data_IF_451146617710
#
_entry.id   IF_451146617710
#
_cell.length_a   1.000
_cell.length_b   1.000
_cell.length_c   1.000
_cell.angle_alpha   90.00
_cell.angle_beta   90.00
_cell.angle_gamma   90.00
#
_symmetry.space_group_name_H-M   'P 1'
#
loop_
_entity.id
_entity.type
_entity.pdbx_description
1 polymer ?
#
# COMPACT_ATOMS: atom_id res chain seq x y z
N UNK A 1 -14.45 -16.64 32.21
CA UNK A 1 -12.77 -16.89 32.40
C UNK A 1 -12.02 -16.14 31.72
N UNK A 2 -10.59 -15.61 33.09
CA UNK A 2 -10.04 -14.44 32.11
C UNK A 2 -8.57 -15.49 31.45
N UNK A 3 -7.89 -14.75 30.09
CA UNK A 3 -6.92 -15.04 29.21
C UNK A 3 -5.81 -15.19 30.44
N UNK A 4 -5.46 -16.41 30.92
CA UNK A 4 -4.05 -16.28 31.31
C UNK A 4 -2.67 -16.86 30.61
N UNK A 5 -1.57 -16.27 30.67
CA UNK A 5 -0.18 -16.57 29.96
C UNK A 5 -0.30 -18.22 29.60
N UNK A 6 -0.38 -18.94 30.44
CA UNK A 6 -0.93 -20.36 29.91
C UNK A 6 -1.76 -20.86 28.67
N UNK A 7 -2.30 -20.22 28.11
CA UNK A 7 -3.24 -20.27 27.09
C UNK A 7 -2.79 -20.17 25.74
N UNK A 8 -1.18 -19.47 26.09
CA UNK A 8 -0.61 -18.82 24.85
C UNK A 8 0.81 -20.02 24.39
N UNK A 9 0.60 -21.07 25.42
CA UNK A 9 1.63 -22.16 25.19
C UNK A 9 1.85 -23.03 24.35
N UNK A 10 1.01 -23.02 23.37
CA UNK A 10 0.76 -24.14 22.19
C UNK A 10 0.10 -23.35 21.01
N UNK A 11 0.06 -21.94 21.28
CA UNK A 11 0.14 -21.19 20.09
C UNK A 11 0.72 -20.81 19.14
N UNK A 12 0.76 -20.80 17.84
CA UNK A 12 2.03 -20.26 17.15
C UNK A 12 1.68 -18.84 16.83
N UNK A 13 0.51 -18.24 16.48
CA UNK A 13 0.34 -16.70 16.46
C UNK A 13 -0.71 -16.11 17.52
N UNK A 14 -0.24 -15.21 17.73
CA UNK A 14 -0.72 -13.99 18.63
C UNK A 14 -1.43 -13.01 17.39
N UNK A 15 -2.35 -12.28 16.94
CA UNK A 15 -2.72 -11.25 16.86
C UNK A 15 -3.45 -10.40 17.35
N UNK A 16 -3.01 -9.18 17.40
CA UNK A 16 -4.12 -7.93 18.22
C UNK A 16 -3.61 -6.70 16.99
N UNK A 17 -5.14 -6.02 17.04
CA UNK A 17 -5.57 -4.54 16.70
C UNK A 17 -5.62 -3.58 17.81
N UNK A 18 -5.36 -3.86 18.72
CA UNK A 18 -5.71 -2.72 19.78
C UNK A 18 -5.06 -1.69 19.86
N UNK A 19 -5.11 -0.41 20.71
CA UNK A 19 -4.25 0.50 20.97
C UNK A 19 -2.72 0.18 21.67
N UNK A 20 -1.53 0.89 21.20
CA UNK A 20 -0.19 0.19 21.39
C UNK A 20 -0.72 0.50 23.11
N UNK A 21 0.39 -0.78 23.51
CA UNK A 21 0.36 -0.62 25.03
C UNK A 21 -1.02 -1.57 25.79
N UNK A 22 -2.08 -1.92 24.85
CA UNK A 22 -3.24 -2.02 25.84
C UNK A 22 -2.81 -3.88 26.54
N UNK A 23 -2.16 -4.29 25.81
CA UNK A 23 -1.89 -5.81 26.22
C UNK A 23 -0.41 -5.97 27.03
N UNK A 24 0.27 -4.83 26.82
CA UNK A 24 1.24 -4.94 28.13
C UNK A 24 0.52 -4.51 29.46
N UNK A 25 -0.85 -3.62 29.47
CA UNK A 25 -0.66 -3.83 30.61
C UNK A 25 -1.75 -4.37 30.82
N UNK A 26 -2.38 -5.62 30.39
CA UNK A 26 -2.75 -6.65 30.96
C UNK A 26 -1.55 -7.92 31.27
N UNK A 27 -0.49 -7.94 30.71
CA UNK A 27 0.44 -8.92 31.44
C UNK A 27 0.66 -9.84 29.82
N UNK A 28 0.47 -9.54 29.08
CA UNK A 28 0.13 -9.99 27.79
C UNK A 28 1.11 -9.75 26.55
N UNK A 29 2.31 -9.07 27.21
CA UNK A 29 3.12 -8.36 26.21
C UNK A 29 4.18 -9.53 25.38
N UNK A 30 4.67 -9.20 23.80
CA UNK A 30 5.49 -10.24 23.40
C UNK A 30 6.72 -10.87 24.56
N UNK A 31 6.90 -9.95 25.16
CA UNK A 31 8.05 -10.69 26.31
C UNK A 31 7.56 -11.27 27.49
N UNK A 32 5.90 -11.05 27.64
CA UNK A 32 5.25 -11.91 28.88
C UNK A 32 5.26 -13.31 27.98
N UNK A 33 4.72 -13.23 26.94
CA UNK A 33 4.39 -14.27 25.80
C UNK A 33 5.37 -15.30 25.75
N UNK A 34 6.30 -14.62 25.39
CA UNK A 34 8.03 -15.63 25.18
C UNK A 34 8.51 -15.97 26.02
N UNK A 35 8.20 -16.24 27.69
CA UNK A 35 8.66 -16.50 28.54
C UNK A 35 7.92 -17.96 28.58
N UNK A 36 6.90 -18.21 27.93
CA UNK A 36 5.98 -19.47 27.99
C UNK A 36 5.99 -20.13 26.88
N UNK A 37 6.25 -18.95 25.82
CA UNK A 37 6.46 -20.20 24.36
C UNK A 37 7.67 -19.07 23.59
N UNK A 38 8.77 -19.63 23.78
CA UNK A 38 9.77 -18.92 22.96
C UNK A 38 9.47 -18.54 21.41
N UNK A 39 8.75 -19.89 20.75
CA UNK A 39 8.28 -20.00 19.65
C UNK A 39 7.01 -18.49 18.73
N UNK A 40 6.58 -17.80 19.84
CA UNK A 40 5.50 -17.12 19.55
C UNK A 40 5.63 -16.11 18.71
N UNK A 41 4.88 -16.49 17.91
CA UNK A 41 4.45 -15.21 16.96
C UNK A 41 3.78 -14.21 17.17
N UNK A 42 4.10 -12.79 17.23
CA UNK A 42 3.50 -11.60 17.96
C UNK A 42 2.97 -10.51 16.62
N UNK A 43 2.07 -10.70 16.16
CA UNK A 43 1.89 -10.14 15.04
C UNK A 43 1.07 -8.58 15.36
N UNK A 44 0.80 -7.10 15.56
CA UNK A 44 0.70 -6.37 16.06
C UNK A 44 0.09 -5.38 14.42
N UNK A 45 -1.14 -5.18 14.44
CA UNK A 45 -1.55 -4.48 13.31
C UNK A 45 -2.29 -3.52 13.84
N UNK A 46 -1.88 -2.25 13.76
CA UNK A 46 -2.39 -0.85 14.12
C UNK A 46 -2.23 0.25 13.08
N UNK A 47 -2.65 1.64 12.91
CA UNK A 47 -2.54 2.41 12.18
C UNK A 47 -1.98 2.81 11.53
N UNK A 48 -0.67 3.38 12.48
CA UNK A 48 0.48 4.04 12.06
C UNK A 48 1.96 3.33 12.87
N UNK A 49 1.51 1.82 13.04
CA UNK A 49 2.75 1.30 13.63
C UNK A 49 2.56 1.50 15.63
N UNK A 50 3.71 0.43 15.83
CA UNK A 50 3.33 0.39 17.45
C UNK A 50 4.78 1.50 18.15
N UNK A 51 5.30 1.59 17.04
CA UNK A 51 6.36 2.61 17.39
C UNK A 51 6.66 3.29 16.98
N UNK A 52 7.66 5.09 17.35
CA UNK A 52 7.66 6.07 16.46
C UNK A 52 6.96 7.20 17.44
N UNK A 53 7.21 8.30 16.07
CA UNK A 53 6.38 9.42 16.74
C UNK A 53 4.54 9.31 16.59
N UNK A 54 3.80 9.04 15.49
CA UNK A 54 3.08 8.53 15.61
C UNK A 54 2.02 7.31 16.25
N UNK A 55 2.97 6.56 17.27
CA UNK A 55 2.54 5.06 17.91
C UNK A 55 1.40 5.56 18.54
N UNK A 56 0.64 6.95 19.40
CA UNK A 56 -0.58 7.26 20.01
C UNK A 56 -1.74 7.65 19.55
N UNK A 57 -1.26 7.67 17.82
CA UNK A 57 -2.18 8.41 17.44
C UNK A 57 -3.44 8.08 17.05
N UNK A 58 -4.51 8.15 17.02
CA UNK A 58 -5.61 7.81 16.85
C UNK A 58 -6.06 7.51 15.33
N UNK A 59 -6.48 6.13 15.00
CA UNK A 59 -6.78 5.73 13.93
C UNK A 59 -7.98 5.32 13.90
N UNK A 60 -8.72 4.89 12.57
CA UNK A 60 -9.72 4.74 11.41
C UNK A 60 -9.54 4.51 10.78
N UNK A 61 -10.04 3.46 9.49
CA UNK A 61 -9.67 2.82 8.51
C UNK A 61 -9.53 3.96 7.31
N UNK A 62 -10.33 5.08 6.91
CA UNK A 62 -10.10 6.20 5.91
C UNK A 62 -8.99 7.04 6.27
N UNK A 63 -8.59 7.20 7.87
CA UNK A 63 -7.19 7.71 8.57
C UNK A 63 -5.69 6.82 8.05
N UNK A 64 -5.66 5.42 8.17
CA UNK A 64 -4.38 5.05 6.89
C UNK A 64 -4.58 5.42 5.70
N UNK A 65 -5.46 5.37 4.69
CA UNK A 65 -5.03 5.75 3.63
C UNK A 65 -5.22 7.01 3.23
N UNK A 66 -5.25 8.21 4.30
CA UNK A 66 -5.35 9.75 3.53
C UNK A 66 -4.13 9.95 4.21
N UNK A 67 -3.46 9.32 5.66
CA UNK A 67 -2.24 9.54 5.74
C UNK A 67 -1.38 9.19 5.05
N UNK A 68 -1.17 8.22 3.90
CA UNK A 68 -0.47 7.40 3.04
C UNK A 68 -1.04 8.47 1.63
N UNK A 69 -1.55 9.50 1.73
CA UNK A 69 -1.90 10.25 0.23
C UNK A 69 -2.94 9.55 -0.42
N UNK A 70 -3.59 8.45 -0.21
CA UNK A 70 -4.00 7.72 -1.49
C UNK A 70 -5.25 8.36 -1.30
N UNK A 71 -6.12 9.30 -0.56
CA UNK A 71 -7.74 9.88 -0.55
C UNK A 71 -7.41 11.01 -0.85
N UNK A 72 -7.99 11.94 -2.20
CA UNK A 72 -7.86 13.10 -2.03
C UNK A 72 -9.29 13.71 -1.48
N UNK A 73 -9.79 14.62 -0.32
CA UNK A 73 -10.69 15.42 -0.48
C UNK A 73 -11.01 15.93 -1.91
N UNK A 74 -12.31 16.02 -2.38
CA UNK A 74 -13.20 16.68 -2.96
C UNK A 74 -14.27 17.80 -2.34
N UNK A 75 -14.43 18.43 -2.90
CA UNK A 75 -15.78 19.66 -3.09
C UNK A 75 -16.98 19.66 -3.56
N UNK A 76 -17.95 19.47 -3.14
CA UNK A 76 -19.35 19.35 -4.17
C UNK A 76 -19.88 20.72 -4.47
N UNK A 77 -20.95 20.81 -5.34
CA UNK A 77 -21.23 22.09 -5.85
C UNK A 77 -21.26 22.92 -4.71
N UNK A 78 -21.92 23.05 -3.86
CA UNK A 78 -21.95 23.90 -2.63
C UNK A 78 -20.20 24.29 -2.09
N UNK A 79 -19.37 23.93 -2.12
CA UNK A 79 -18.24 23.68 -1.91
C UNK A 79 -17.42 23.13 -0.50
N UNK A 80 -18.40 22.48 0.22
CA UNK A 80 -18.46 21.70 0.82
C UNK A 80 -17.00 20.40 0.49
N UNK A 81 -16.43 20.02 1.63
CA UNK A 81 -15.36 19.64 1.97
C UNK A 81 -16.31 17.67 2.00
N UNK A 82 -15.46 16.59 1.18
CA UNK A 82 -16.17 15.49 1.73
C UNK A 82 -15.02 14.52 1.23
N UNK A 83 -14.65 13.23 1.91
CA UNK A 83 -14.24 12.02 1.11
C UNK A 83 -14.88 11.42 0.32
N UNK A 84 -14.20 11.70 -1.09
CA UNK A 84 -15.12 10.89 -2.54
C UNK A 84 -14.82 9.00 -2.07
N UNK A 85 -15.97 8.01 -2.81
CA UNK A 85 -15.43 6.71 -2.48
C UNK A 85 -14.31 6.17 -2.76
N UNK A 86 -13.46 5.50 -1.92
CA UNK A 86 -12.37 5.24 -2.42
C UNK A 86 -11.99 3.38 -1.64
N UNK A 87 -11.02 2.83 -2.59
CA UNK A 87 -10.79 1.85 -1.89
C UNK A 87 -10.12 1.63 -0.59
N UNK A 88 -10.44 0.99 0.32
CA UNK A 88 -9.61 0.72 1.72
C UNK A 88 -8.72 0.20 1.92
N UNK A 89 -7.46 0.74 1.28
CA UNK A 89 -6.24 -0.15 0.69
C UNK A 89 -5.38 -0.32 2.28
N UNK A 90 -5.38 0.70 3.66
CA UNK A 90 -4.40 0.38 4.04
C UNK A 90 -4.81 -0.59 5.25
N UNK A 91 -6.64 -1.03 5.48
CA UNK A 91 -7.38 -2.06 5.62
C UNK A 91 -7.07 -3.35 4.94
N UNK A 92 -6.62 -3.51 3.75
CA UNK A 92 -6.52 -4.46 3.84
C UNK A 92 -5.49 -5.03 3.36
N UNK A 93 -4.56 -3.93 2.88
CA UNK A 93 -2.86 -4.02 2.55
C UNK A 93 -2.09 -4.32 4.40
N UNK A 94 -2.46 -3.48 5.33
CA UNK A 94 -1.48 -3.83 6.13
C UNK A 94 -2.08 -5.40 7.00
N UNK A 95 -3.03 -6.01 7.12
CA UNK A 95 -3.63 -7.51 7.47
C UNK A 95 -3.03 -8.15 6.62
N UNK A 96 -2.70 -7.95 5.09
CA UNK A 96 -2.33 -9.46 4.40
C UNK A 96 -1.29 -9.31 4.39
N UNK A 97 -0.70 -8.00 4.71
CA UNK A 97 1.09 -8.10 4.66
C UNK A 97 1.38 -8.71 6.19
N UNK A 98 0.81 -8.24 7.36
CA UNK A 98 0.72 -9.15 8.81
C UNK A 98 0.77 -10.67 8.56
N UNK A 99 -0.17 -10.87 7.65
CA UNK A 99 -0.09 -12.70 7.39
C UNK A 99 0.76 -13.07 6.60
N UNK A 100 0.54 -12.65 5.36
CA UNK A 100 2.19 -12.80 5.18
C UNK A 100 3.97 -12.67 6.44
N UNK A 101 3.47 -11.84 6.43
CA UNK A 101 5.23 -11.92 7.26
C UNK A 101 4.88 -13.06 8.91
N UNK A 102 3.69 -13.00 9.01
CA UNK A 102 3.80 -14.02 10.19
C UNK A 102 3.94 -15.33 9.90
N UNK A 103 3.48 -16.13 8.63
CA UNK A 103 3.68 -17.24 7.72
C UNK A 103 5.09 -17.14 8.48
N UNK A 104 5.83 -16.83 7.46
CA UNK A 104 6.88 -16.71 7.73
C UNK A 104 8.24 -16.85 8.51
N UNK A 105 7.84 -15.79 9.54
CA UNK A 105 8.27 -15.67 11.06
C UNK A 105 7.81 -17.20 11.77
N UNK A 106 6.38 -17.82 11.42
CA UNK A 106 5.75 -19.05 11.92
C UNK A 106 7.24 -20.24 11.60
N UNK A 107 7.16 -20.01 10.00
CA UNK A 107 8.27 -21.10 9.36
C UNK A 107 10.15 -21.08 9.62
N UNK A 108 10.42 -19.91 10.11
CA UNK A 108 11.36 -19.78 10.95
C UNK A 108 11.48 -20.14 12.23
N UNK A 109 10.59 -19.59 13.08
CA UNK A 109 10.19 -20.64 14.64
C UNK A 109 10.17 -21.60 15.03
N UNK A 110 10.48 -22.39 13.87
CA UNK A 110 9.92 -23.84 13.72
C UNK A 110 11.36 -24.43 13.75
N UNK A 111 11.93 -23.81 12.77
CA UNK A 111 13.40 -24.45 12.82
C UNK A 111 14.47 -24.06 13.42
N UNK A 112 14.04 -22.17 14.22
CA UNK A 112 15.49 -22.11 14.93
C UNK A 112 15.01 -22.10 16.62
N UNK A 113 13.52 -22.68 16.48
CA UNK A 113 13.22 -22.34 18.38
C UNK A 113 12.67 -21.26 19.37
N UNK A 114 12.83 -19.92 17.68
CA UNK A 114 12.77 -18.62 18.37
C UNK A 114 11.58 -17.69 17.26
N UNK A 115 10.96 -16.92 18.00
CA UNK A 115 9.73 -16.47 17.52
C UNK A 115 10.05 -15.31 17.35
N UNK A 116 8.97 -14.15 17.50
CA UNK A 116 8.74 -12.83 16.52
C UNK A 116 7.98 -11.96 16.96
N UNK A 117 8.59 -10.52 17.05
CA UNK A 117 7.68 -9.32 17.14
C UNK A 117 7.32 -8.72 15.85
N UNK A 118 6.28 -8.83 15.34
CA UNK A 118 6.15 -8.20 14.03
C UNK A 118 5.48 -6.67 14.13
N UNK A 119 5.49 -5.80 13.57
CA UNK A 119 4.71 -4.55 13.90
C UNK A 119 4.29 -4.32 12.32
N UNK A 120 2.63 -3.75 11.68
CA UNK A 120 1.97 -3.63 10.62
C UNK A 120 1.32 -2.29 10.72
N UNK A 121 1.88 -1.21 10.52
CA UNK A 121 1.07 -0.10 10.16
C UNK A 121 0.29 -0.13 8.82
N UNK A 122 -0.97 -0.38 9.01
CA UNK A 122 -1.97 -0.05 7.84
C UNK A 122 -1.53 1.23 6.81
N UNK A 123 -1.03 2.08 7.31
CA UNK A 123 -0.86 3.34 6.60
C UNK A 123 0.22 3.07 5.41
N UNK A 124 1.08 2.26 6.24
CA UNK A 124 2.53 1.55 5.44
C UNK A 124 2.60 0.79 4.30
N UNK A 125 1.02 -0.20 4.70
CA UNK A 125 0.68 -0.66 4.14
C UNK A 125 -0.11 0.16 2.63
N UNK A 126 -0.90 0.99 3.11
CA UNK A 126 -1.26 1.65 1.93
C UNK A 126 -0.04 2.39 1.25
N UNK A 127 0.95 3.06 1.68
CA UNK A 127 1.95 3.31 0.69
C UNK A 127 2.70 2.59 -0.06
N UNK A 128 2.45 1.53 0.47
CA UNK A 128 3.25 -0.10 -0.26
C UNK A 128 2.96 -0.12 -1.24
N UNK A 129 1.51 -0.16 -1.58
CA UNK A 129 0.81 -0.82 -2.67
C UNK A 129 0.33 0.43 -3.37
N UNK A 130 0.78 1.68 -3.07
CA UNK A 130 0.77 3.27 -4.06
C UNK A 130 2.33 3.18 -4.43
N UNK A 131 3.35 2.55 -4.28
CA UNK A 131 4.64 2.78 -4.31
C UNK A 131 4.87 3.54 -5.79
N UNK A 132 4.00 3.23 -6.91
CA UNK A 132 4.37 3.84 -7.85
C UNK A 132 3.83 5.81 -7.93
N UNK A 133 3.30 6.38 -7.18
CA UNK A 133 2.72 7.53 -6.87
C UNK A 133 3.90 7.83 -5.87
N UNK A 134 4.41 7.49 -4.86
CA UNK A 134 5.51 7.94 -4.05
C UNK A 134 6.71 8.18 -4.99
N UNK A 135 7.16 6.96 -5.39
CA UNK A 135 8.19 7.41 -6.26
C UNK A 135 8.60 8.20 -7.57
N UNK A 136 7.49 8.20 -8.08
CA UNK A 136 6.86 9.15 -9.25
C UNK A 136 7.16 10.79 -7.94
N UNK A 137 6.54 10.97 -7.05
CA UNK A 137 6.59 12.15 -6.21
C UNK A 137 8.48 12.52 -5.88
N UNK A 138 8.98 10.98 -5.25
CA UNK A 138 10.41 11.75 -5.27
C UNK A 138 11.50 11.69 -6.29
N UNK A 139 10.96 11.38 -7.59
CA UNK A 139 11.35 11.66 -9.08
C UNK A 139 11.28 13.33 -8.96
N UNK A 140 10.15 13.78 -8.96
CA UNK A 140 9.49 15.09 -9.17
C UNK A 140 10.46 16.29 -8.36
N UNK A 141 11.30 15.65 -7.30
CA UNK A 141 12.30 15.95 -6.02
C UNK A 141 13.55 16.43 -6.59
N UNK A 142 13.89 15.59 -7.32
CA UNK A 142 15.21 16.03 -7.83
C UNK A 142 15.31 16.74 -8.72
N UNK A 143 16.91 17.50 -8.51
CA UNK A 143 17.09 18.87 -9.65
C UNK A 143 16.75 18.06 -10.96
N UNK A 144 16.52 19.45 -11.71
CA UNK A 144 16.54 19.22 -13.36
C UNK A 144 18.07 19.03 -14.16
N UNK A 145 19.19 18.98 -13.31
CA UNK A 145 20.51 18.41 -14.26
C UNK A 145 20.30 16.81 -13.86
N UNK A 146 19.40 16.53 -12.93
CA UNK A 146 19.56 14.63 -12.87
C UNK A 146 18.31 14.34 -13.28
N UNK A 147 17.41 15.12 -14.04
CA UNK A 147 16.73 14.35 -15.33
C UNK A 147 17.05 14.09 -16.30
N UNK A 148 16.83 12.45 -16.34
CA UNK A 148 17.13 11.50 -17.54
C UNK A 148 15.83 10.75 -18.09
N UNK A 149 15.72 10.18 -19.18
CA UNK A 149 15.14 9.81 -20.24
C UNK A 149 14.09 10.54 -21.34
N UNK A 150 14.09 11.69 -20.99
CA UNK A 150 13.03 12.56 -21.62
C UNK A 150 13.57 13.27 -22.92
N UNK A 151 14.37 12.77 -23.35
CA UNK A 151 15.81 13.34 -24.43
C UNK A 151 14.77 14.21 -25.64
N UNK A 152 13.17 13.51 -25.89
CA UNK A 152 12.42 14.58 -26.44
C UNK A 152 11.68 15.53 -26.49
N UNK A 153 11.44 15.95 -24.75
CA UNK A 153 11.23 17.10 -24.45
C UNK A 153 12.44 17.53 -24.06
N UNK A 154 13.93 17.74 -24.53
CA UNK A 154 15.50 18.42 -24.00
C UNK A 154 15.49 17.81 -22.49
N UNK A 155 14.45 16.97 -22.17
CA UNK A 155 15.30 16.49 -20.54
C UNK A 155 14.23 17.41 -19.26
N UNK A 156 13.43 18.35 -19.86
CA UNK A 156 12.47 18.89 -19.33
C UNK A 156 11.63 17.67 -18.47
N UNK A 157 11.45 18.67 -17.06
CA UNK A 157 10.64 17.62 -16.47
C UNK A 157 9.05 17.79 -17.12
N UNK A 158 8.63 16.97 -17.36
CA UNK A 158 6.78 16.98 -17.25
C UNK A 158 6.09 17.62 -15.95
N UNK A 159 4.80 18.01 -16.18
CA UNK A 159 4.33 18.38 -14.98
C UNK A 159 3.78 17.11 -14.50
N UNK A 160 3.22 17.46 -12.81
CA UNK A 160 3.25 16.41 -12.15
C UNK A 160 1.52 16.02 -12.47
N UNK A 161 1.41 14.63 -12.75
CA UNK A 161 -0.16 14.37 -13.27
C UNK A 161 -0.14 13.77 -15.19
N UNK A 162 0.98 14.30 -15.34
CA UNK A 162 0.58 14.28 -16.87
C UNK A 162 1.37 12.94 -17.62
N UNK A 163 2.07 11.88 -16.56
CA UNK A 163 3.23 11.45 -17.50
C UNK A 163 2.37 10.10 -18.06
N UNK A 164 2.59 10.34 -19.41
CA UNK A 164 1.84 9.22 -20.20
C UNK A 164 0.87 8.83 -19.98
N UNK A 165 0.34 8.98 -19.20
CA UNK A 165 -1.32 8.08 -19.94
C UNK A 165 -2.53 8.77 -20.04
N UNK A 166 -2.20 10.53 -19.64
CA UNK A 166 -3.52 11.18 -20.48
C UNK A 166 -2.98 11.67 -21.57
N UNK A 167 -1.96 11.48 -22.29
CA UNK A 167 -1.80 11.81 -23.79
C UNK A 167 -1.01 10.90 -23.91
N UNK A 168 -1.35 9.48 -23.88
CA UNK A 168 -0.67 8.71 -24.52
C UNK A 168 -1.88 8.09 -25.55
N UNK A 169 -2.29 8.29 -26.92
CA UNK A 169 -2.79 7.84 -27.99
C UNK A 169 -2.85 6.44 -28.11
N UNK A 170 -1.63 5.25 -27.34
CA UNK A 170 -1.32 4.78 -27.67
C UNK A 170 -1.62 3.37 -26.39
N UNK A 171 -2.50 3.86 -25.32
CA UNK A 171 -2.28 3.33 -23.68
C UNK A 171 -3.70 4.76 -23.23
N UNK A 172 -4.46 4.89 -23.73
CA UNK A 172 -6.00 5.18 -22.87
C UNK A 172 -7.20 4.54 -23.05
N UNK A 173 -8.15 5.31 -22.16
CA UNK A 173 -9.31 5.02 -22.36
C UNK A 173 -9.95 5.82 -23.25
N UNK A 174 -10.62 4.87 -24.19
CA UNK A 174 -11.44 6.11 -24.85
C UNK A 174 -12.97 5.57 -25.23
N UNK A 175 -13.83 6.73 -25.78
CA UNK A 175 -15.37 6.61 -25.18
C UNK A 175 -15.69 5.73 -26.65
N UNK A 176 -17.10 4.91 -26.32
CA UNK A 176 -17.30 3.62 -27.41
C UNK A 176 -19.00 4.07 -27.34
N UNK A 177 -19.60 3.27 -28.19
CA UNK A 177 -21.45 3.50 -28.88
C UNK A 177 -21.39 3.34 -27.45
N UNK A 178 -21.03 2.46 -26.62
CA UNK A 178 -21.98 1.83 -25.33
C UNK A 178 -20.97 1.24 -24.30
N UNK A 179 -20.39 2.44 -24.34
CA UNK A 179 -19.31 2.72 -22.49
C UNK A 179 -17.47 2.87 -22.71
N UNK A 180 -16.67 2.74 -22.10
CA UNK A 180 -15.60 2.84 -22.76
C UNK A 180 -14.83 1.95 -23.29
N UNK A 181 -13.57 1.87 -24.07
CA UNK A 181 -12.86 0.22 -24.08
C UNK A 181 -11.31 1.40 -24.08
N UNK A 182 -10.61 0.43 -22.88
CA UNK A 182 -8.65 0.87 -22.47
C UNK A 182 -7.88 0.24 -24.03
N UNK A 183 -8.07 0.95 -24.83
CA UNK A 183 -6.60 0.43 -26.00
C UNK A 183 -5.36 1.01 -25.00
N UNK A 184 -4.61 -0.46 -25.64
CA UNK A 184 -3.30 -0.74 -25.03
C UNK A 184 -2.74 -1.39 -25.70
N UNK A 185 -1.71 -0.16 -26.85
CA UNK A 185 -0.92 -0.98 -28.12
C UNK A 185 0.27 0.22 -27.53
N UNK A 186 0.58 0.18 -26.63
CA UNK A 186 2.41 0.90 -26.34
C UNK A 186 3.38 -0.01 -26.84
N UNK A 187 3.46 -1.00 -26.96
CA UNK A 187 4.45 -1.90 -27.95
C UNK A 187 4.43 -2.00 -29.26
N UNK A 188 5.51 -1.49 -29.88
CA UNK A 188 5.27 -1.93 -31.52
C UNK A 188 4.48 -2.45 -32.01
N UNK A 189 4.85 -3.81 -31.66
CA UNK A 189 3.92 -4.93 -32.70
C UNK A 189 2.83 -5.04 -32.13
N UNK A 190 2.21 -4.41 -30.98
CA UNK A 190 0.41 -4.51 -30.84
C UNK A 190 -0.08 -2.94 -31.84
N UNK A 191 0.71 -1.49 -31.64
CA UNK A 191 0.49 -1.05 -32.63
C UNK A 191 0.33 -1.07 -34.04
N UNK A 192 1.52 -2.27 -34.69
CA UNK A 192 1.61 -2.45 -36.36
C UNK A 192 0.11 -2.83 -36.50
N UNK A 193 -0.44 -3.99 -35.39
CA UNK A 193 -1.26 -5.09 -35.97
C UNK A 193 -2.42 -4.20 -35.35
N UNK A 194 -2.56 -3.23 -34.96
CA UNK A 194 -3.41 -2.19 -34.46
C UNK A 194 -4.09 -1.47 -35.96
N UNK A 195 -3.02 -0.71 -36.79
CA UNK A 195 -2.64 0.20 -38.18
C UNK A 195 -3.05 -1.04 -39.23
N UNK A 196 -2.41 -1.95 -38.98
CA UNK A 196 -2.47 -2.96 -39.78
C UNK A 196 -4.80 -3.61 -39.94
N UNK A 197 -4.89 -3.80 -38.71
CA UNK A 197 -6.07 -4.15 -38.36
C UNK A 197 -7.71 -2.83 -38.38
N UNK A 198 -7.31 -1.86 -38.88
CA UNK A 198 -7.83 -0.37 -39.10
C UNK A 198 -7.58 -0.02 -40.42
N UNK A 199 -6.80 -0.70 -41.25
CA UNK A 199 -6.58 -0.05 -42.59
C UNK A 199 -5.84 1.42 -42.31
N UNK A 200 -4.93 1.15 -41.71
CA UNK A 200 -4.47 2.73 -41.49
C UNK A 200 -2.96 2.49 -40.86
N UNK A 201 -2.24 1.69 -41.72
CA UNK A 201 -0.87 1.79 -41.98
C UNK A 201 0.06 3.08 -41.59
N UNK A 202 -0.54 4.43 -42.33
CA UNK A 202 -0.36 5.64 -42.33
C UNK A 202 -0.36 6.19 -40.90
N UNK A 203 -0.77 5.23 -39.87
CA UNK A 203 -0.22 5.92 -38.38
C UNK A 203 0.91 5.07 -37.55
N UNK A 204 1.14 4.01 -38.53
CA UNK A 204 2.35 3.31 -37.92
C UNK A 204 4.07 4.02 -38.09
#
# INVERSE_FOLDING_TARGET
>A
GGTSLGDFKDCDIVIEAMKPGTLDRLGLSYEDLKKVNPKIVFCCVSGYGMTGPYENMPSHGVAYDTWAGCVEPARDEEGMVYLPAHPSIGMHAGPLLGAFAALAAVMRARETGEGAFLEIGQSDGAAYMDWYRIESYKAYQRPQSEVTGNAADDFRRRPVGTAGLKEGVRYQAYECKDGYVLFMASEQAFWKNFCEGVGRMDMF
#
